data_IF_526510789782
#
_entry.id   IF_526510789782
#
_cell.length_a   1.000
_cell.length_b   1.000
_cell.length_c   1.000
_cell.angle_alpha   90.00
_cell.angle_beta   90.00
_cell.angle_gamma   90.00
#
_symmetry.space_group_name_H-M   'P 1'
#
loop_
_entity.id
_entity.type
_entity.pdbx_description
1 polymer ?
#
# COMPACT_ATOMS: atom_id res chain seq x y z
N UNK A 1 1.06 -4.08 5.66
CA UNK A 1 3.07 -2.78 5.42
C UNK A 1 3.75 -3.31 6.76
N UNK A 2 4.89 -3.34 6.54
CA UNK A 2 6.08 -2.88 7.76
C UNK A 2 6.47 -1.51 7.70
N UNK A 3 7.02 -1.55 8.61
CA UNK A 3 7.88 -0.49 8.77
C UNK A 3 9.13 -0.41 9.74
N UNK A 4 10.07 -0.49 9.56
CA UNK A 4 11.74 -0.26 9.95
C UNK A 4 12.35 0.83 10.44
N UNK A 5 12.05 0.83 11.94
CA UNK A 5 12.65 2.17 12.73
C UNK A 5 14.62 1.57 13.00
N UNK A 6 15.04 2.56 12.90
CA UNK A 6 16.40 2.49 13.06
C UNK A 6 17.07 3.39 13.79
N UNK A 7 16.86 3.34 14.86
CA UNK A 7 17.39 4.98 16.01
C UNK A 7 17.79 4.29 17.15
N UNK A 8 18.47 5.05 17.76
CA UNK A 8 19.23 4.27 19.01
C UNK A 8 18.32 4.83 20.25
N UNK A 9 17.83 5.87 20.17
CA UNK A 9 16.93 6.84 21.14
C UNK A 9 15.41 6.04 21.45
N UNK A 10 15.55 5.41 22.50
CA UNK A 10 13.96 4.09 22.59
C UNK A 10 12.41 6.05 22.77
N UNK A 11 13.13 6.58 23.03
CA UNK A 11 11.98 7.89 23.48
C UNK A 11 11.68 8.20 21.93
N UNK A 12 12.56 8.64 20.76
CA UNK A 12 12.32 9.12 19.58
C UNK A 12 11.95 7.86 18.89
N UNK A 13 12.04 6.72 18.91
CA UNK A 13 11.48 5.29 18.73
C UNK A 13 10.19 5.10 18.63
N UNK A 14 9.47 5.14 20.09
CA UNK A 14 8.29 5.44 19.85
C UNK A 14 7.74 6.61 19.80
N UNK A 15 8.18 7.73 19.91
CA UNK A 15 7.60 8.90 19.03
C UNK A 15 6.88 8.58 17.66
N UNK A 16 8.13 7.94 17.16
CA UNK A 16 7.68 7.40 15.64
C UNK A 16 6.92 6.61 14.93
N UNK A 17 6.79 5.28 16.39
CA UNK A 17 6.17 4.11 16.18
C UNK A 17 4.41 4.84 16.70
N UNK A 18 4.09 5.83 17.09
CA UNK A 18 2.86 6.24 17.84
C UNK A 18 2.09 6.96 16.81
N UNK A 19 3.09 7.28 15.60
CA UNK A 19 2.95 8.08 14.09
C UNK A 19 2.53 7.07 13.26
N UNK A 20 3.10 5.77 13.01
CA UNK A 20 2.90 4.70 12.31
C UNK A 20 2.18 3.88 12.59
N UNK A 21 1.51 3.72 13.58
CA UNK A 21 0.81 2.58 13.94
C UNK A 21 -0.79 2.84 13.66
N UNK A 22 -0.76 3.97 13.51
CA UNK A 22 -2.72 4.53 13.15
C UNK A 22 -2.60 4.29 11.27
N UNK A 23 -1.48 4.11 10.69
CA UNK A 23 -1.24 4.16 9.05
C UNK A 23 -1.48 2.67 8.73
N UNK A 24 -1.62 1.63 10.06
CA UNK A 24 -1.65 -0.04 9.45
C UNK A 24 -0.25 -0.53 8.86
N UNK A 25 0.58 -0.07 9.64
CA UNK A 25 2.24 -0.40 9.49
C UNK A 25 2.34 -1.13 10.81
N UNK A 26 2.81 -2.55 10.79
CA UNK A 26 3.57 -3.10 12.01
C UNK A 26 5.20 -2.83 11.93
N UNK A 27 5.68 -2.51 13.10
CA UNK A 27 6.65 -1.62 13.67
C UNK A 27 7.83 -2.74 14.02
N UNK A 28 8.57 -2.67 13.53
CA UNK A 28 9.92 -3.19 13.88
C UNK A 28 11.28 -2.15 14.12
N UNK A 29 11.55 -2.27 15.16
CA UNK A 29 12.83 -1.71 15.60
C UNK A 29 13.76 -2.04 16.05
N UNK A 30 15.23 -1.28 15.34
CA UNK A 30 16.10 -1.66 15.67
C UNK A 30 17.13 -0.61 16.23
N UNK A 31 18.13 -1.04 17.15
CA UNK A 31 18.98 0.58 17.70
C UNK A 31 20.61 -0.19 16.86
N UNK A 32 20.61 -1.09 16.48
CA UNK A 32 22.08 -1.48 15.58
C UNK A 32 21.82 -1.68 13.52
N UNK A 33 22.36 -0.56 13.44
CA UNK A 33 22.26 -0.68 11.84
C UNK A 33 22.69 -1.84 11.06
N UNK A 34 23.51 -2.71 11.88
CA UNK A 34 23.82 -3.72 11.11
C UNK A 34 23.22 -4.52 11.07
N UNK A 35 22.41 -5.01 12.60
CA UNK A 35 21.45 -5.53 12.28
C UNK A 35 20.98 -6.05 11.73
N UNK A 36 19.78 -4.40 11.27
CA UNK A 36 18.89 -3.74 10.84
C UNK A 36 19.08 -4.15 8.98
N UNK A 37 20.62 -4.08 8.65
CA UNK A 37 21.14 -4.59 7.45
C UNK A 37 20.35 -5.51 7.13
N UNK A 38 21.28 -6.60 8.37
CA UNK A 38 21.22 -8.49 8.03
C UNK A 38 19.56 -8.92 8.14
N UNK A 39 19.13 -8.20 8.36
CA UNK A 39 18.01 -8.44 8.16
C UNK A 39 16.71 -8.15 7.43
N UNK A 40 17.23 -6.97 6.22
CA UNK A 40 16.68 -5.93 5.55
C UNK A 40 15.82 -7.14 4.62
N UNK A 41 16.36 -8.16 3.91
CA UNK A 41 15.94 -8.75 3.12
C UNK A 41 14.40 -9.08 3.56
N UNK A 42 14.53 -10.08 5.03
CA UNK A 42 13.56 -10.77 5.45
C UNK A 42 12.61 -9.58 6.00
N UNK A 43 12.81 -8.45 6.45
CA UNK A 43 11.88 -7.50 6.78
C UNK A 43 11.10 -6.67 5.52
N UNK A 44 11.81 -6.75 4.57
CA UNK A 44 11.09 -5.99 3.22
C UNK A 44 10.47 -4.82 3.62
N UNK A 45 10.77 -3.60 4.02
CA UNK A 45 10.10 -3.04 4.61
C UNK A 45 9.56 -1.82 4.04
N UNK A 46 8.34 -1.37 3.62
CA UNK A 46 7.54 -0.27 3.05
C UNK A 46 7.78 0.88 3.87
N UNK A 47 8.16 1.04 4.78
CA UNK A 47 8.85 2.43 5.88
C UNK A 47 9.50 1.97 5.84
N UNK A 48 11.21 3.37 5.97
CA UNK A 48 12.03 3.00 6.77
C UNK A 48 12.34 4.30 7.70
N UNK A 49 12.46 4.55 8.93
CA UNK A 49 12.48 5.70 9.39
C UNK A 49 13.95 5.79 10.01
N UNK A 50 15.08 6.35 10.05
CA UNK A 50 16.27 6.20 9.90
C UNK A 50 17.23 7.31 10.95
N UNK A 51 17.88 7.45 12.20
CA UNK A 51 18.20 8.42 12.69
C UNK A 51 19.69 8.55 11.78
N UNK A 52 19.48 9.57 11.27
CA UNK A 52 21.26 10.12 10.43
C UNK A 52 21.87 10.69 11.42
N UNK A 53 21.60 11.12 12.35
CA UNK A 53 22.47 11.38 13.68
C UNK A 53 23.12 10.68 14.38
N UNK A 54 22.30 9.62 14.86
CA UNK A 54 23.11 8.19 15.18
C UNK A 54 23.48 7.64 14.69
N UNK A 55 23.37 7.17 12.92
CA UNK A 55 23.93 6.63 12.45
C UNK A 55 24.41 7.44 10.82
N UNK A 56 25.31 8.26 10.85
CA UNK A 56 25.74 9.49 10.29
C UNK A 56 26.27 8.75 8.60
N UNK A 57 26.61 7.39 8.54
CA UNK A 57 27.30 6.86 8.28
C UNK A 57 26.72 5.47 7.19
N UNK A 58 25.99 4.60 8.17
CA UNK A 58 24.82 3.86 8.07
C UNK A 58 23.78 3.81 7.43
N UNK A 59 23.14 4.93 7.01
CA UNK A 59 21.75 5.37 6.22
C UNK A 59 22.40 5.11 4.54
N UNK A 60 23.23 5.37 4.27
CA UNK A 60 23.52 4.93 2.93
C UNK A 60 23.55 3.92 2.22
N UNK A 61 24.37 2.81 2.98
CA UNK A 61 24.41 1.40 3.08
C UNK A 61 22.63 1.00 2.81
N UNK A 62 21.82 1.32 3.84
CA UNK A 62 20.46 0.48 3.73
C UNK A 62 19.51 1.33 2.74
N UNK A 63 19.52 2.63 2.33
CA UNK A 63 19.35 3.20 1.25
C UNK A 63 19.58 2.54 0.02
N UNK A 64 20.70 2.33 -0.14
CA UNK A 64 21.58 1.88 -1.37
C UNK A 64 21.06 0.73 -1.76
N UNK A 65 20.74 -0.63 -0.64
CA UNK A 65 20.27 -1.58 -0.88
C UNK A 65 19.27 -1.84 -0.97
N UNK A 66 17.89 -1.22 -0.37
CA UNK A 66 16.74 -1.00 -1.08
C UNK A 66 16.28 -0.57 -2.23
N UNK A 67 16.78 0.59 -2.46
CA UNK A 67 17.02 1.38 -4.24
C UNK A 67 17.83 0.41 -5.32
N UNK A 68 18.61 -0.43 -4.62
CA UNK A 68 18.69 -1.03 -5.96
C UNK A 68 17.63 -2.48 -6.44
N UNK A 69 16.81 -2.63 -5.67
CA UNK A 69 15.78 -3.24 -5.97
C UNK A 69 14.29 -2.45 -6.07
N UNK A 70 14.17 -1.38 -5.28
CA UNK A 70 12.75 -1.34 -4.79
C UNK A 70 12.95 0.39 -5.42
N UNK A 71 12.14 0.62 -6.29
CA UNK A 71 11.71 2.59 -6.63
C UNK A 71 11.25 2.89 -5.16
N UNK A 72 11.40 4.46 -5.09
CA UNK A 72 10.91 5.39 -3.95
C UNK A 72 9.56 5.28 -3.90
N UNK A 73 8.74 5.11 -4.68
CA UNK A 73 7.58 4.67 -4.08
C UNK A 73 7.06 3.11 -3.53
N UNK A 74 8.03 2.50 -3.67
CA UNK A 74 7.50 1.37 -3.03
C UNK A 74 8.44 1.05 -1.56
N UNK A 75 9.07 1.87 -1.28
CA UNK A 75 9.49 1.77 0.36
C UNK A 75 9.99 3.21 0.67
N UNK A 76 8.84 3.71 1.32
CA UNK A 76 8.84 5.17 1.98
C UNK A 76 10.75 5.66 2.88
N UNK A 77 11.39 6.25 2.29
CA UNK A 77 12.49 6.29 3.59
C UNK A 77 12.60 7.64 3.91
N UNK A 78 12.37 7.73 5.20
CA UNK A 78 12.73 8.97 6.23
C UNK A 78 13.75 9.36 7.04
N UNK A 79 14.57 9.84 6.83
CA UNK A 79 15.99 10.54 7.63
C UNK A 79 15.74 11.32 8.80
N UNK A 80 16.01 11.31 9.85
CA UNK A 80 15.73 11.94 11.17
C UNK A 80 16.94 12.67 11.47
N UNK A 81 17.50 14.07 11.17
CA UNK A 81 18.58 14.67 10.99
C UNK A 81 18.53 15.52 12.67
N UNK A 82 20.02 15.53 13.00
CA UNK A 82 20.40 16.47 14.46
C UNK A 82 20.51 17.69 13.71
N UNK A 83 20.88 18.32 14.61
CA UNK A 83 21.33 20.19 14.19
C UNK A 83 22.48 20.43 13.18
N UNK A 84 22.93 19.20 13.09
CA UNK A 84 24.29 19.21 11.99
C UNK A 84 24.06 17.64 10.80
N UNK A 85 23.08 18.92 9.60
CA UNK A 85 22.88 18.12 8.48
C UNK A 85 23.51 18.79 7.38
N UNK A 86 24.99 18.86 6.86
CA UNK A 86 25.36 19.63 6.11
C UNK A 86 24.75 19.63 4.39
N UNK A 87 24.31 20.49 3.61
CA UNK A 87 23.80 20.26 2.51
C UNK A 87 24.63 19.21 1.35
N UNK A 88 25.71 18.74 1.75
CA UNK A 88 26.23 18.11 1.51
C UNK A 88 26.16 16.35 1.18
N UNK A 89 25.13 16.37 2.85
CA UNK A 89 24.45 15.08 3.39
C UNK A 89 23.15 15.16 3.12
N UNK A 90 22.23 16.50 2.18
CA UNK A 90 21.40 16.46 1.52
C UNK A 90 21.12 15.90 0.75
N UNK A 91 22.49 16.32 -0.45
CA UNK A 91 22.34 16.51 -1.61
C UNK A 91 22.42 15.12 -2.00
N UNK A 92 23.03 14.09 -0.99
CA UNK A 92 23.56 12.35 -1.07
C UNK A 92 22.34 12.01 -0.65
N UNK A 93 21.36 12.55 0.17
CA UNK A 93 20.33 11.76 0.91
C UNK A 93 18.86 12.22 -0.84
N UNK A 94 19.05 12.67 -1.12
CA UNK A 94 18.43 13.31 -2.27
C UNK A 94 18.69 12.57 -3.43
N UNK A 95 20.01 12.30 -3.48
CA UNK A 95 20.49 11.58 -4.63
C UNK A 95 20.18 10.35 -4.81
N UNK A 96 20.43 9.56 -3.52
CA UNK A 96 20.43 8.44 -3.12
C UNK A 96 18.97 7.67 -3.38
N UNK A 97 17.77 8.98 -2.95
CA UNK A 97 16.84 8.86 -3.13
C UNK A 97 16.04 8.26 -1.81
N UNK A 98 16.02 9.19 -0.92
CA UNK A 98 15.44 9.53 0.03
C UNK A 98 14.36 10.24 0.03
N UNK A 99 13.61 10.17 0.65
CA UNK A 99 11.57 10.64 0.22
C UNK A 99 11.52 11.68 1.13
N UNK A 100 12.55 12.13 2.23
CA UNK A 100 12.37 13.47 3.01
C UNK A 100 13.23 13.15 4.06
N UNK A 101 13.90 14.48 4.55
CA UNK A 101 14.82 14.77 5.94
C UNK A 101 13.75 15.59 6.90
N UNK A 102 13.92 15.22 8.37
CA UNK A 102 12.85 16.35 9.50
C UNK A 102 14.34 15.87 10.35
N UNK A 103 13.60 16.97 11.21
CA UNK A 103 14.45 16.95 12.25
C UNK A 103 13.99 15.78 13.42
N UNK A 104 14.98 15.67 14.17
CA UNK A 104 14.87 14.54 15.12
C UNK A 104 13.70 15.00 16.01
N UNK A 105 13.65 16.27 16.71
CA UNK A 105 12.93 16.83 17.27
C UNK A 105 11.14 17.00 16.54
N UNK A 106 10.81 16.15 17.23
CA UNK A 106 8.88 15.68 16.67
C UNK A 106 8.38 16.19 17.43
N UNK A 107 8.78 17.22 19.06
CA UNK A 107 7.88 17.91 19.43
C UNK A 107 7.86 19.28 18.76
N UNK A 108 8.49 19.83 17.34
CA UNK A 108 7.90 20.77 17.01
C UNK A 108 7.08 20.35 16.11
N UNK A 109 5.70 20.74 16.22
CA UNK A 109 4.49 20.62 15.16
C UNK A 109 4.58 20.83 13.58
N UNK A 110 5.98 21.91 13.13
CA UNK A 110 6.29 21.78 11.74
C UNK A 110 6.78 20.49 11.82
N UNK A 111 7.59 19.80 12.38
CA UNK A 111 8.40 19.14 12.09
C UNK A 111 7.61 17.87 11.84
N UNK A 112 7.09 17.79 13.12
CA UNK A 112 6.10 16.23 13.01
C UNK A 112 4.79 16.84 11.86
N UNK A 113 4.32 17.92 11.24
CA UNK A 113 3.19 17.60 10.27
C UNK A 113 4.06 17.48 9.21
N UNK A 114 5.55 17.82 8.75
CA UNK A 114 6.12 17.45 7.29
C UNK A 114 6.29 15.76 7.42
N UNK A 115 6.56 15.21 8.69
CA UNK A 115 7.03 14.16 8.83
C UNK A 115 5.51 13.26 8.52
N UNK A 116 4.29 13.40 9.18
CA UNK A 116 3.46 12.93 9.27
C UNK A 116 2.96 13.51 7.19
N UNK A 117 3.21 14.63 6.65
CA UNK A 117 3.01 14.62 5.33
C UNK A 117 3.63 13.83 4.14
N UNK A 118 4.79 13.62 4.79
CA UNK A 118 5.83 12.48 4.19
C UNK A 118 5.43 11.34 4.25
N UNK A 119 4.79 10.90 5.54
CA UNK A 119 4.34 9.29 5.92
C UNK A 119 2.70 8.95 5.14
N UNK A 120 1.93 9.81 4.78
CA UNK A 120 0.90 10.05 4.24
C UNK A 120 0.96 10.31 2.56
N UNK A 121 1.56 10.49 2.44
CA UNK A 121 1.96 11.10 1.03
C UNK A 121 2.36 9.65 -0.24
N UNK A 122 2.86 8.69 0.51
CA UNK A 122 3.79 7.38 0.19
C UNK A 122 2.78 6.26 0.72
N UNK A 123 2.34 6.41 1.59
CA UNK A 123 1.42 4.84 2.37
C UNK A 123 0.10 5.20 1.55
N UNK A 124 0.03 6.48 1.45
CA UNK A 124 -1.32 6.31 0.35
C UNK A 124 -1.15 5.80 -0.67
N UNK A 125 0.03 6.46 -1.32
CA UNK A 125 0.67 5.96 -3.01
C UNK A 125 0.71 4.40 -2.57
N UNK A 126 0.94 3.59 -1.90
CA UNK A 126 0.90 2.15 -1.46
C UNK A 126 0.09 1.51 -0.94
N UNK A 127 -0.83 1.94 -0.25
CA UNK A 127 -2.62 1.79 0.26
C UNK A 127 -3.07 1.79 -1.54
N UNK A 128 -2.56 2.43 -2.25
CA UNK A 128 -3.91 2.46 -3.50
C UNK A 128 -3.13 1.12 -3.96
N UNK A 129 -2.18 0.41 -3.67
CA UNK A 129 -1.25 -0.85 -4.22
C UNK A 129 -1.24 -2.40 -3.61
N UNK A 130 -1.24 -1.97 -2.39
CA UNK A 130 -1.47 -3.26 -1.84
C UNK A 130 -2.14 -3.55 -0.46
N UNK A 131 -2.46 -2.33 0.08
CA UNK A 131 -3.34 -2.04 1.06
C UNK A 131 -5.15 -2.01 1.21
N UNK A 132 -5.09 -1.00 -0.45
CA UNK A 132 -6.50 -0.91 -1.20
C UNK A 132 -7.65 -1.96 -0.90
N UNK A 133 -6.62 -3.90 -0.74
CA UNK A 133 -6.71 -4.76 -1.50
C UNK A 133 -7.79 -5.59 -0.06
N UNK A 134 -8.69 -5.20 -0.13
CA UNK A 134 -10.08 -5.94 0.95
C UNK A 134 -10.48 -6.69 0.12
N UNK A 135 -9.74 -8.03 1.10
CA UNK A 135 -11.04 -9.33 0.79
C UNK A 135 -11.80 -9.48 1.57
N UNK A 136 -12.97 -9.37 0.69
CA UNK A 136 -14.78 -9.53 1.20
C UNK A 136 -14.89 -9.75 1.77
N UNK A 137 -15.66 -9.62 3.33
CA UNK A 137 -15.71 -10.08 4.54
C UNK A 137 -17.69 -11.01 4.21
N UNK A 138 -18.01 -11.35 5.60
CA UNK A 138 -19.24 -11.17 6.10
C UNK A 138 -20.28 -10.62 5.65
N UNK A 139 -20.38 -9.31 5.87
CA UNK A 139 -20.52 -7.95 6.59
C UNK A 139 -20.66 -7.49 4.80
N UNK A 140 -19.91 -7.41 3.73
CA UNK A 140 -19.36 -7.51 2.63
C UNK A 140 -20.39 -7.58 1.68
N UNK A 141 -21.07 -6.64 0.76
CA UNK A 141 -22.18 -6.99 -0.47
C UNK A 141 -21.26 -6.05 -1.66
N UNK A 142 -20.16 -7.80 -2.10
CA UNK A 142 -19.39 -7.41 -3.37
C UNK A 142 -20.32 -8.57 -3.84
N UNK A 143 -19.96 -8.21 -5.52
CA UNK A 143 -20.38 -9.04 -6.53
C UNK A 143 -19.51 -9.34 -7.93
N UNK A 144 -19.44 -9.29 -8.80
CA UNK A 144 -18.50 -9.21 -9.83
C UNK A 144 -19.13 -10.41 -10.77
N UNK A 145 -19.14 -10.10 -12.29
CA UNK A 145 -19.49 -10.69 -13.73
C UNK A 145 -19.05 -9.97 -14.46
N UNK A 146 -18.58 -10.84 -15.47
CA UNK A 146 -18.16 -10.44 -16.96
C UNK A 146 -18.67 -11.32 -18.26
N UNK A 147 -19.07 -10.63 -19.00
CA UNK A 147 -19.23 -11.44 -20.49
C UNK A 147 -17.88 -11.91 -20.96
N UNK A 148 -18.29 -12.90 -21.17
CA UNK A 148 -17.01 -13.70 -22.35
C UNK A 148 -16.80 -13.27 -23.38
N UNK A 149 -15.90 -12.47 -23.62
CA UNK A 149 -16.09 -11.39 -25.39
C UNK A 149 -16.21 -12.52 -26.89
N UNK A 150 -16.15 -13.51 -26.72
CA UNK A 150 -16.32 -14.82 -27.33
C UNK A 150 -17.38 -15.02 -27.99
N UNK A 151 -18.08 -15.63 -26.59
CA UNK A 151 -19.36 -16.07 -26.42
C UNK A 151 -20.67 -15.58 -26.07
N UNK A 152 -20.58 -14.40 -25.18
CA UNK A 152 -21.27 -13.36 -24.42
C UNK A 152 -21.36 -14.29 -23.45
N UNK A 153 -21.39 -15.50 -23.03
CA UNK A 153 -21.61 -16.57 -21.80
C UNK A 153 -21.19 -15.71 -20.67
N UNK A 154 -21.97 -15.36 -19.62
CA UNK A 154 -22.05 -14.81 -18.03
C UNK A 154 -20.48 -15.52 -17.74
N UNK A 155 -19.66 -14.72 -17.12
CA UNK A 155 -18.35 -15.59 -16.18
C UNK A 155 -18.92 -15.20 -14.66
N UNK A 156 -19.31 -15.77 -14.22
CA UNK A 156 -19.35 -15.77 -12.52
C UNK A 156 -18.59 -16.67 -11.36
N UNK A 157 -18.17 -16.12 -10.54
CA UNK A 157 -17.11 -16.44 -9.43
C UNK A 157 -16.76 -15.34 -8.16
N UNK A 158 -16.50 -15.48 -7.38
CA UNK A 158 -15.99 -14.98 -6.56
C UNK A 158 -14.82 -14.01 -6.78
N UNK A 159 -14.81 -12.50 -5.53
CA UNK A 159 -13.96 -11.97 -5.67
C UNK A 159 -13.02 -11.96 -4.69
N UNK A 160 -11.80 -12.65 -4.64
CA UNK A 160 -10.69 -12.96 -3.76
C UNK A 160 -10.31 -11.58 -3.18
N UNK A 161 -9.93 -10.40 -3.92
CA UNK A 161 -9.67 -9.46 -3.27
C UNK A 161 -9.90 -8.53 -3.88
N UNK A 162 -10.35 -6.65 -3.42
CA UNK A 162 -10.93 -5.49 -4.45
C UNK A 162 -10.14 -4.37 -3.97
N UNK A 163 -9.88 -3.20 -5.17
CA UNK A 163 -9.15 -1.93 -4.33
C UNK A 163 -9.93 -1.23 -5.05
N UNK A 164 -9.47 -0.17 -5.12
CA UNK A 164 -10.42 1.22 -5.98
C UNK A 164 -10.04 1.18 -7.21
N UNK A 165 -8.65 0.62 -7.69
CA UNK A 165 -8.16 0.18 -9.06
C UNK A 165 -8.31 -1.17 -9.70
N UNK A 166 -8.69 -2.42 -9.24
CA UNK A 166 -8.74 -3.54 -9.50
C UNK A 166 -9.33 -4.47 -8.71
N UNK A 167 -9.31 -5.58 -9.34
CA UNK A 167 -10.08 -6.68 -8.46
C UNK A 167 -9.55 -8.30 -9.01
N UNK A 168 -9.22 -8.86 -7.59
CA UNK A 168 -8.58 -10.45 -8.17
C UNK A 168 -10.38 -11.41 -8.00
N UNK A 169 -10.17 -12.39 -9.38
CA UNK A 169 -11.34 -13.10 -9.26
C UNK A 169 -10.94 -14.50 -9.25
N UNK A 170 -12.12 -15.43 -8.84
CA UNK A 170 -11.86 -16.53 -8.78
C UNK A 170 -12.79 -17.15 -9.89
N UNK A 171 -13.29 -17.42 -10.76
CA UNK A 171 -14.14 -18.19 -11.82
C UNK A 171 -14.32 -19.62 -11.24
N UNK A 172 -16.16 -19.78 -11.49
CA UNK A 172 -16.56 -21.17 -11.08
C UNK A 172 -15.83 -22.06 -12.30
N UNK A 173 -15.90 -21.69 -12.95
CA UNK A 173 -15.25 -22.56 -14.41
C UNK A 173 -14.02 -22.08 -14.75
N UNK A 174 -13.11 -22.33 -14.36
CA UNK A 174 -11.90 -22.38 -15.15
C UNK A 174 -11.80 -22.35 -16.61
N UNK A 175 -11.97 -23.90 -17.04
CA UNK A 175 -12.49 -23.95 -18.35
C UNK A 175 -13.17 -22.93 -18.84
N UNK A 176 -13.89 -21.88 -18.57
CA UNK A 176 -14.73 -20.99 -19.32
C UNK A 176 -13.77 -19.87 -19.64
N UNK A 177 -12.58 -19.86 -18.92
CA UNK A 177 -12.00 -18.65 -19.58
C UNK A 177 -10.54 -18.86 -19.96
N UNK A 178 -10.42 -20.30 -19.98
CA UNK A 178 -8.96 -20.74 -20.67
C UNK A 178 -8.26 -20.25 -21.57
N UNK A 179 -9.01 -19.53 -22.57
CA UNK A 179 -8.66 -18.95 -23.54
C UNK A 179 -8.66 -17.45 -23.86
N UNK A 180 -8.72 -16.99 -22.93
CA UNK A 180 -8.49 -15.81 -22.90
C UNK A 180 -7.03 -15.42 -22.48
N UNK A 181 -6.82 -13.75 -23.14
CA UNK A 181 -5.28 -13.54 -22.89
C UNK A 181 -4.95 -12.11 -22.03
N UNK A 182 -3.63 -12.45 -21.75
CA UNK A 182 -3.54 -11.00 -20.63
C UNK A 182 -3.52 -9.62 -21.21
N UNK A 183 -4.38 -8.54 -21.38
CA UNK A 183 -3.99 -7.29 -21.97
C UNK A 183 -5.59 -7.21 -22.57
N UNK A 184 -6.12 -8.11 -22.67
CA UNK A 184 -7.83 -8.00 -23.51
C UNK A 184 -8.79 -6.96 -22.68
N UNK A 185 -9.44 -5.95 -23.54
CA UNK A 185 -10.33 -5.39 -22.05
C UNK A 185 -11.59 -5.64 -22.39
N UNK A 186 -12.13 -5.73 -21.71
CA UNK A 186 -14.01 -6.07 -21.87
C UNK A 186 -14.65 -4.97 -20.91
N UNK A 187 -15.13 -4.72 -21.94
CA UNK A 187 -16.12 -3.62 -21.48
C UNK A 187 -17.85 -4.14 -21.09
N UNK A 188 -18.61 -5.22 -20.92
CA UNK A 188 -19.31 -6.14 -20.46
C UNK A 188 -19.25 -6.62 -19.05
N UNK A 189 -18.62 -5.96 -18.01
CA UNK A 189 -18.59 -6.53 -16.69
C UNK A 189 -19.32 -5.35 -16.11
N UNK A 190 -19.83 -6.06 -14.79
CA UNK A 190 -20.88 -5.26 -13.77
C UNK A 190 -20.15 -5.63 -12.26
N UNK A 191 -20.04 -4.44 -11.58
CA UNK A 191 -19.53 -4.75 -10.54
C UNK A 191 -20.42 -4.17 -9.42
N UNK A 192 -21.22 -4.63 -8.26
CA UNK A 192 -22.21 -5.36 -7.53
C UNK A 192 -21.00 -4.38 -6.11
N UNK A 193 -21.28 -3.03 -6.01
CA UNK A 193 -20.68 -2.65 -4.45
C UNK A 193 -22.02 -1.82 -3.31
N UNK A 194 -22.61 -3.09 -2.36
CA UNK A 194 -23.77 -2.77 -1.90
C UNK A 194 -25.31 -3.17 -2.70
N UNK A 195 -25.90 -1.79 -2.82
CA UNK A 195 -26.87 -2.04 -3.51
C UNK A 195 -26.83 -1.83 -4.48
N UNK A 196 -25.69 -0.94 -5.23
CA UNK A 196 -25.77 -0.29 -6.30
C UNK A 196 -24.79 -1.34 -7.74
N UNK A 197 -25.28 -1.45 -8.71
CA UNK A 197 -24.08 -2.29 -9.41
C UNK A 197 -23.76 -1.18 -10.79
N UNK A 198 -22.39 -1.07 -10.57
CA UNK A 198 -21.83 -0.45 -11.21
C UNK A 198 -21.45 -1.23 -12.80
N UNK A 199 -21.55 -0.91 -14.21
CA UNK A 199 -21.24 -1.14 -15.21
C UNK A 199 -19.99 -0.76 -15.26
N UNK A 200 -18.88 -1.47 -15.51
CA UNK A 200 -17.01 -1.44 -15.47
C UNK A 200 -16.26 -1.72 -16.35
N UNK A 201 -15.40 -0.95 -16.98
CA UNK A 201 -14.61 -1.48 -18.37
C UNK A 201 -13.58 -1.98 -17.00
N UNK A 202 -13.16 -3.48 -17.62
CA UNK A 202 -12.15 -3.93 -17.05
C UNK A 202 -10.86 -4.37 -17.83
N UNK A 203 -9.60 -4.45 -17.79
CA UNK A 203 -8.42 -4.75 -18.24
C UNK A 203 -7.99 -5.87 -17.58
N UNK A 204 -7.54 -6.99 -18.25
CA UNK A 204 -7.23 -8.40 -17.82
C UNK A 204 -6.01 -8.07 -17.94
N UNK A 205 -5.08 -8.28 -16.57
CA UNK A 205 -3.72 -8.42 -16.10
C UNK A 205 -3.34 -9.67 -16.15
N UNK A 206 -3.98 -10.74 -15.59
CA UNK A 206 -3.49 -12.08 -15.36
C UNK A 206 -4.49 -13.12 -15.54
N UNK A 207 -4.16 -14.24 -15.97
CA UNK A 207 -4.81 -15.30 -16.26
C UNK A 207 -4.57 -16.37 -15.51
N UNK A 208 -5.78 -17.12 -15.44
CA UNK A 208 -5.36 -18.56 -14.29
C UNK A 208 -6.08 -19.21 -13.47
N UNK A 209 -5.99 -19.93 -12.06
CA UNK A 209 -7.01 -19.95 -11.35
C UNK A 209 -7.78 -18.73 -10.94
N UNK A 210 -6.53 -17.82 -10.52
CA UNK A 210 -6.84 -16.44 -10.23
C UNK A 210 -6.98 -15.21 -10.94
N UNK A 211 -7.89 -14.80 -11.36
CA UNK A 211 -7.76 -13.94 -12.65
C UNK A 211 -7.28 -12.75 -12.27
N UNK A 212 -6.76 -11.24 -13.03
CA UNK A 212 -6.67 -10.14 -11.88
C UNK A 212 -7.01 -9.10 -12.86
N UNK A 213 -7.55 -7.69 -12.44
CA UNK A 213 -8.02 -7.13 -13.64
C UNK A 213 -7.69 -5.46 -12.78
N UNK A 214 -7.55 -4.89 -13.90
CA UNK A 214 -7.46 -3.08 -13.69
C UNK A 214 -8.99 -2.67 -13.83
N UNK A 215 -9.57 -1.78 -13.30
CA UNK A 215 -10.85 -0.97 -13.49
C UNK A 215 -10.32 0.19 -14.87
N UNK A 216 -11.02 -0.17 -15.97
CA UNK A 216 -10.92 1.34 -16.91
C UNK A 216 -12.24 1.86 -16.65
N UNK A 217 -12.65 2.81 -15.67
CA UNK A 217 -13.65 3.15 -14.72
C UNK A 217 -13.47 4.94 -14.51
N UNK A 218 -14.59 5.70 -14.33
CA UNK A 218 -14.44 7.55 -14.28
C UNK A 218 -14.21 7.75 -13.12
N UNK A 219 -13.94 8.94 -12.54
CA UNK A 219 -13.60 8.78 -11.21
C UNK A 219 -14.94 9.06 -10.18
N UNK A 220 -16.05 8.86 -10.95
CA UNK A 220 -16.88 8.66 -10.18
C UNK A 220 -17.12 7.12 -9.56
N UNK A 221 -17.14 6.68 -10.35
CA UNK A 221 -17.22 5.23 -10.18
C UNK A 221 -16.05 4.57 -8.95
N UNK A 222 -15.05 5.20 -9.67
CA UNK A 222 -13.97 4.69 -8.30
C UNK A 222 -14.20 5.36 -7.10
N UNK A 223 -14.84 6.22 -7.53
CA UNK A 223 -15.34 7.48 -5.58
C UNK A 223 -16.20 6.59 -4.92
N UNK A 224 -17.20 5.63 -5.83
CA UNK A 224 -18.49 4.71 -4.97
C UNK A 224 -17.28 3.72 -4.37
N UNK A 225 -16.55 2.93 -5.30
CA UNK A 225 -15.58 1.60 -4.94
C UNK A 225 -14.86 2.15 -3.66
N UNK A 226 -14.03 3.24 -3.95
CA UNK A 226 -13.10 3.94 -2.46
C UNK A 226 -14.12 4.10 -1.36
N UNK A 227 -15.08 5.14 -1.79
CA UNK A 227 -15.98 4.89 -0.25
C UNK A 227 -16.29 3.87 0.44
N UNK A 228 -17.23 3.08 -0.45
CA UNK A 228 -17.45 1.21 0.12
C UNK A 228 -16.40 1.39 0.85
N UNK A 229 -15.42 0.74 0.77
CA UNK A 229 -14.03 0.22 0.72
C UNK A 229 -13.58 0.62 2.05
N UNK A 230 -13.46 2.00 1.93
CA UNK A 230 -13.01 2.85 3.05
C UNK A 230 -13.91 2.76 4.71
N UNK A 231 -15.24 2.23 4.10
CA UNK A 231 -16.70 2.66 4.98
C UNK A 231 -16.34 1.05 5.96
N UNK A 232 -15.84 0.05 5.90
CA UNK A 232 -15.40 -1.12 6.16
C UNK A 232 -15.62 -1.30 7.75
N UNK A 233 -14.91 -1.14 8.47
CA UNK A 233 -14.54 -0.39 9.53
C UNK A 233 -15.86 -0.37 10.59
N UNK A 234 -16.70 0.89 10.11
CA UNK A 234 -17.97 0.80 10.27
C UNK A 234 -19.02 -0.04 10.26
N UNK A 235 -19.30 -0.45 8.78
CA UNK A 235 -19.96 -1.97 8.87
C UNK A 235 -19.83 -3.31 9.61
N UNK A 236 -18.30 -3.34 9.64
CA UNK A 236 -17.91 -4.30 10.45
C UNK A 236 -18.71 -4.32 11.99
N UNK A 237 -18.37 -3.08 12.84
CA UNK A 237 -18.85 -2.52 13.92
C UNK A 237 -20.70 -3.01 13.88
N UNK A 238 -21.18 -2.17 12.85
CA UNK A 238 -22.73 -2.27 12.98
C UNK A 238 -22.98 -3.57 12.90
N UNK A 239 -22.52 -4.40 12.17
CA UNK A 239 -22.78 -6.01 11.78
C UNK A 239 -22.79 -6.93 13.37
N UNK A 240 -21.79 -6.46 13.84
CA UNK A 240 -21.46 -6.83 15.41
C UNK A 240 -22.52 -6.16 16.60
N UNK A 241 -22.82 -5.40 16.52
CA UNK A 241 -24.03 -4.49 17.58
C UNK A 241 -25.45 -4.70 17.23
N UNK A 242 -25.54 -5.69 16.04
CA UNK A 242 -26.65 -5.73 15.32
C UNK A 242 -27.43 -7.02 15.46
N UNK A 243 -26.50 -7.84 16.43
CA UNK A 243 -27.19 -9.05 16.74
C UNK A 243 -27.59 -9.43 18.29
#
# INVERSE_FOLDING_TARGET
>A
MKALIVVEDDAIAEIVRFYLQPLGLDVIHYKDPLKALDNLEEISPDAVVMSAKDFPRHWKTIVVDIRASRPKAACVIVLLKGDYFPFEEAAKAAYLGVNGVVKEDLSDKAELERFQQLLKRYIEIDDSRVSDRLAPGPSDRLGFVFAHPASSAPIIGTIETISSTGLSFIPEAVAAVADLEPGVLLEDASLRVDAAILPIGIRLLRTGAVMAFSFECSDEERAIISSYIAGRVERELRSLLNR
#
